data_IF_561458622049
#
_entry.id   IF_561458622049
#
_cell.length_a   1.000
_cell.length_b   1.000
_cell.length_c   1.000
_cell.angle_alpha   90.00
_cell.angle_beta   90.00
_cell.angle_gamma   90.00
#
_symmetry.space_group_name_H-M   'P 1'
#
loop_
_entity.id
_entity.type
_entity.pdbx_description
1 polymer ?
#
# COMPACT_ATOMS: atom_id res chain seq x y z
N UNK A 1 -15.30 8.94 16.99
CA UNK A 1 -16.45 7.97 16.71
C UNK A 1 -16.83 7.67 15.13
N UNK A 2 -17.27 8.82 14.34
CA UNK A 2 -17.75 8.07 13.17
C UNK A 2 -16.31 7.28 12.15
N UNK A 3 -14.95 7.59 12.40
CA UNK A 3 -13.79 6.85 11.91
C UNK A 3 -13.91 5.58 12.49
N UNK A 4 -14.25 4.58 13.67
CA UNK A 4 -14.38 3.49 14.20
C UNK A 4 -15.71 2.83 13.30
N UNK A 5 -16.15 3.27 12.77
CA UNK A 5 -17.98 2.78 11.98
C UNK A 5 -17.28 2.54 11.26
N UNK A 6 -16.49 3.45 10.11
CA UNK A 6 -16.13 3.39 8.86
C UNK A 6 -14.60 2.39 8.83
N UNK A 7 -13.99 2.44 9.91
CA UNK A 7 -12.92 1.39 9.71
C UNK A 7 -13.38 0.10 9.69
N UNK A 8 -14.29 -0.75 10.72
CA UNK A 8 -15.23 -1.55 11.15
C UNK A 8 -15.75 -1.94 9.68
N UNK A 9 -16.64 -1.32 9.04
CA UNK A 9 -17.42 -1.55 8.03
C UNK A 9 -16.54 -2.05 6.69
N UNK A 10 -15.36 -1.23 6.49
CA UNK A 10 -14.54 -1.41 5.34
C UNK A 10 -13.52 -3.02 5.62
N UNK A 11 -13.61 -3.44 7.14
CA UNK A 11 -13.12 -4.77 7.54
C UNK A 11 -13.43 -5.67 7.54
N UNK A 12 -14.71 -5.66 7.98
CA UNK A 12 -15.80 -6.73 8.32
C UNK A 12 -16.73 -7.14 6.55
N UNK A 13 -15.73 -6.20 5.96
CA UNK A 13 -16.72 -6.58 4.17
C UNK A 13 -15.91 -8.01 3.40
N UNK A 14 -16.76 -8.72 3.21
CA UNK A 14 -15.80 -9.74 2.69
C UNK A 14 -15.93 -9.54 1.48
N UNK A 15 -14.38 -9.75 0.70
CA UNK A 15 -14.12 -9.73 -0.36
C UNK A 15 -14.40 -11.29 -1.16
N UNK A 16 -14.62 -11.11 -2.58
CA UNK A 16 -14.93 -12.39 -3.30
C UNK A 16 -13.82 -13.37 -3.55
N UNK A 17 -12.79 -12.80 -3.36
CA UNK A 17 -10.87 -13.17 -3.39
C UNK A 17 -10.25 -13.55 -2.06
N UNK A 18 -10.28 -14.95 -2.23
CA UNK A 18 -9.66 -15.32 -0.56
C UNK A 18 -8.37 -14.79 -0.43
N UNK A 19 -7.39 -14.48 -1.24
CA UNK A 19 -6.35 -13.57 -1.60
C UNK A 19 -6.32 -12.09 -1.20
N UNK A 20 -7.76 -11.71 -1.99
CA UNK A 20 -7.29 -10.28 -2.07
C UNK A 20 -7.98 -9.80 -0.42
N UNK A 21 -8.99 -10.52 -0.11
CA UNK A 21 -9.64 -10.22 0.85
C UNK A 21 -8.38 -9.94 2.34
N UNK A 22 -7.35 -10.52 2.67
CA UNK A 22 -6.71 -10.57 3.67
C UNK A 22 -5.49 -8.81 3.62
N UNK A 23 -5.38 -8.95 2.16
CA UNK A 23 -4.26 -7.63 1.75
C UNK A 23 -5.07 -6.47 2.44
N UNK A 24 -6.38 -6.77 1.75
CA UNK A 24 -7.30 -5.12 2.32
C UNK A 24 -7.27 -5.14 4.16
N UNK A 25 -7.65 -6.22 4.56
CA UNK A 25 -7.51 -5.80 6.30
C UNK A 25 -6.37 -5.49 6.74
N UNK A 26 -5.37 -6.01 6.34
CA UNK A 26 -3.67 -5.88 6.47
C UNK A 26 -3.92 -4.27 6.29
N UNK A 27 -4.20 -3.66 5.38
CA UNK A 27 -4.51 -2.37 5.05
C UNK A 27 -5.29 -1.62 6.08
N UNK A 28 -6.36 -1.94 6.77
CA UNK A 28 -6.91 -1.48 7.90
C UNK A 28 -6.33 -1.57 8.93
N UNK A 29 -5.44 -2.78 9.45
CA UNK A 29 -4.82 -3.09 10.79
C UNK A 29 -3.91 -1.79 10.71
N UNK A 30 -2.91 -1.61 9.41
CA UNK A 30 -2.27 -0.47 9.40
C UNK A 30 -2.56 0.67 9.71
N UNK A 31 -3.56 1.26 8.75
CA UNK A 31 -3.88 2.05 9.01
C UNK A 31 -4.52 2.57 10.96
N UNK A 32 -5.38 2.07 11.37
CA UNK A 32 -5.48 1.57 12.78
C UNK A 32 -3.77 1.66 13.67
N UNK A 33 -3.32 1.40 12.83
CA UNK A 33 -1.47 1.46 13.95
C UNK A 33 -1.01 2.82 14.34
N UNK A 34 -1.30 3.56 12.66
CA UNK A 34 -0.59 4.93 12.87
C UNK A 34 -1.41 6.18 14.30
N UNK A 35 -2.07 5.60 14.64
CA UNK A 35 -2.79 6.47 15.84
C UNK A 35 -2.49 5.88 17.36
N UNK A 36 -2.28 6.32 18.23
CA UNK A 36 -2.00 6.33 19.78
C UNK A 36 -3.01 6.04 20.27
N UNK A 37 -3.83 6.58 20.27
CA UNK A 37 -5.59 6.39 21.33
C UNK A 37 -5.53 5.43 21.62
N UNK A 38 -6.38 5.23 22.68
CA UNK A 38 -7.02 3.51 23.05
C UNK A 38 -7.73 3.07 21.89
N UNK A 39 -8.51 4.05 21.41
CA UNK A 39 -9.29 2.95 20.02
C UNK A 39 -8.68 2.37 19.33
N UNK A 40 -7.77 3.36 18.85
CA UNK A 40 -6.89 2.78 17.80
C UNK A 40 -6.11 1.59 18.07
N UNK A 41 -5.50 1.26 19.41
CA UNK A 41 -4.73 0.27 19.60
C UNK A 41 -5.72 -0.78 20.35
N UNK A 42 -7.42 -0.64 20.14
CA UNK A 42 -7.86 -1.89 20.40
C UNK A 42 -8.51 -2.36 18.92
N UNK A 43 -8.39 -1.39 17.81
CA UNK A 43 -9.07 -1.66 16.80
C UNK A 43 -7.73 -2.43 15.69
N UNK A 44 -6.44 -2.11 16.41
CA UNK A 44 -4.95 -2.52 15.81
C UNK A 44 -5.41 -3.93 16.31
N UNK A 45 -5.68 -4.46 17.56
CA UNK A 45 -5.64 -5.69 18.19
C UNK A 45 -7.17 -6.63 17.72
N UNK A 46 -8.12 -6.02 17.54
CA UNK A 46 -9.14 -6.97 16.88
C UNK A 46 -8.86 -7.12 15.67
N UNK A 47 -7.91 -6.26 14.92
CA UNK A 47 -7.72 -6.52 13.34
C UNK A 47 -6.87 -7.63 13.03
N UNK A 48 -6.28 -7.48 13.93
CA UNK A 48 -4.88 -8.69 14.22
C UNK A 48 -5.68 -9.55 14.39
N UNK A 49 -6.36 -9.99 15.03
CA UNK A 49 -7.08 -11.46 15.28
C UNK A 49 -7.84 -11.89 14.21
N UNK A 50 -8.71 -10.71 13.88
CA UNK A 50 -9.61 -10.96 12.33
C UNK A 50 -8.90 -11.65 11.29
N UNK A 51 -7.99 -11.12 11.16
CA UNK A 51 -6.58 -11.62 10.06
C UNK A 51 -6.04 -12.52 10.82
N UNK A 52 -5.60 -13.36 11.58
CA UNK A 52 -4.69 -14.80 12.14
C UNK A 52 -6.30 -15.85 11.89
N UNK A 53 -7.60 -15.51 11.94
CA UNK A 53 -8.38 -16.21 11.74
C UNK A 53 -8.82 -16.40 10.43
N UNK A 54 -8.59 -15.25 9.83
CA UNK A 54 -8.98 -15.94 8.15
C UNK A 54 -8.29 -16.48 7.62
N UNK A 55 -6.70 -16.17 8.42
CA UNK A 55 -5.52 -17.01 7.39
C UNK A 55 -4.98 -17.84 7.78
N UNK A 56 -5.77 -18.47 9.05
CA UNK A 56 -5.98 -19.46 9.79
C UNK A 56 -7.02 -20.34 8.93
N UNK A 57 -8.21 -19.81 8.80
CA UNK A 57 -9.62 -20.44 8.40
C UNK A 57 -9.07 -20.58 6.59
N UNK A 58 -8.27 -20.20 5.63
CA UNK A 58 -8.22 -20.65 4.37
C UNK A 58 -6.70 -20.96 4.31
N UNK A 59 -6.03 -21.72 5.59
CA UNK A 59 -4.71 -22.24 5.38
C UNK A 59 -3.95 -21.31 4.45
N UNK A 60 -3.57 -19.99 4.86
CA UNK A 60 -2.63 -18.90 4.34
C UNK A 60 -1.34 -18.76 4.81
N UNK A 61 -0.63 -18.17 4.11
CA UNK A 61 1.04 -18.17 4.94
C UNK A 61 1.19 -16.87 5.46
N UNK A 62 1.12 -16.71 6.84
CA UNK A 62 1.20 -15.55 7.92
C UNK A 62 2.28 -14.84 6.65
N UNK A 63 3.72 -15.67 7.03
CA UNK A 63 4.92 -15.01 6.21
C UNK A 63 4.36 -14.03 4.77
N UNK A 64 3.82 -14.96 4.22
CA UNK A 64 3.84 -14.59 2.94
C UNK A 64 3.05 -13.12 2.77
N UNK A 65 1.78 -13.14 3.62
CA UNK A 65 1.00 -12.05 3.89
C UNK A 65 1.74 -10.75 4.52
N UNK A 66 2.80 -10.86 5.14
CA UNK A 66 3.37 -9.99 6.11
C UNK A 66 4.42 -9.81 5.04
N UNK A 67 5.23 -10.50 4.32
CA UNK A 67 5.81 -9.37 2.59
C UNK A 67 4.78 -8.33 2.18
N UNK A 68 3.74 -9.35 1.67
CA UNK A 68 2.58 -8.33 1.02
C UNK A 68 2.52 -6.95 1.39
N UNK A 69 2.17 -7.24 2.58
CA UNK A 69 1.79 -6.24 3.44
C UNK A 69 2.93 -5.22 3.53
N UNK A 70 3.83 -5.43 3.20
CA UNK A 70 5.62 -4.51 3.44
C UNK A 70 5.19 -3.74 1.93
N UNK A 71 4.91 -5.04 1.00
CA UNK A 71 4.48 -4.15 -0.45
C UNK A 71 3.79 -3.06 -0.57
N UNK A 72 2.80 -3.22 0.02
CA UNK A 72 1.57 -2.84 -0.43
C UNK A 72 1.22 -1.48 0.18
N UNK A 73 2.22 -1.23 1.65
CA UNK A 73 2.57 -0.22 2.79
C UNK A 73 3.20 0.94 1.53
N UNK A 74 4.82 0.54 0.35
CA UNK A 74 5.28 1.21 -0.12
C UNK A 74 4.25 2.00 -0.99
N UNK A 75 3.72 1.22 -1.62
CA UNK A 75 2.60 1.32 -2.80
C UNK A 75 1.24 2.23 -2.38
N UNK A 76 1.08 2.34 -1.49
CA UNK A 76 0.48 3.21 -1.16
C UNK A 76 1.23 4.70 -0.47
N UNK A 77 2.60 4.70 -0.44
CA UNK A 77 3.16 5.39 0.47
C UNK A 77 3.67 6.72 -0.92
N UNK A 78 4.22 5.40 -1.66
CA UNK A 78 4.72 6.25 -3.02
C UNK A 78 3.33 6.58 -3.88
N UNK A 79 2.02 6.36 -3.44
CA UNK A 79 1.17 7.00 -4.23
C UNK A 79 0.08 8.04 -3.59
N UNK A 80 0.22 7.99 -2.67
CA UNK A 80 0.32 9.37 -1.67
C UNK A 80 0.89 10.32 -1.58
N UNK A 81 2.81 10.08 -2.00
CA UNK A 81 3.38 11.23 -2.55
C UNK A 81 3.11 11.41 -4.08
N UNK A 82 2.96 10.61 -4.88
CA UNK A 82 2.63 10.91 -6.47
C UNK A 82 1.25 11.96 -6.80
N UNK A 83 0.26 11.68 -5.85
CA UNK A 83 -1.17 12.60 -6.06
C UNK A 83 -0.71 13.80 -5.09
N UNK A 84 0.37 14.40 -4.42
CA UNK A 84 0.56 15.54 -3.84
C UNK A 84 1.50 15.68 -4.82
N UNK A 85 2.13 15.72 -6.06
CA UNK A 85 2.97 16.36 -6.58
C UNK A 85 4.50 16.91 -5.77
N UNK A 86 4.72 16.19 -4.70
CA UNK A 86 6.24 16.48 -3.97
C UNK A 86 7.26 15.32 -4.75
N UNK A 87 8.03 16.02 -4.93
CA UNK A 87 9.49 15.46 -5.28
C UNK A 87 9.34 14.64 -3.72
N UNK A 88 9.92 13.40 -3.93
CA UNK A 88 9.83 12.50 -2.95
C UNK A 88 10.82 11.47 -3.04
N UNK A 89 11.81 11.10 -1.64
CA UNK A 89 12.47 10.28 -1.81
C UNK A 89 12.80 9.07 -0.49
N UNK A 90 13.16 8.12 -0.54
CA UNK A 90 13.24 6.99 0.11
C UNK A 90 14.00 5.79 0.56
N UNK A 91 13.79 5.13 1.17
CA UNK A 91 14.72 3.66 1.20
C UNK A 91 13.65 2.82 1.74
N UNK A 92 13.24 1.44 0.72
CA UNK A 92 12.73 0.27 1.22
C UNK A 92 13.06 -1.29 1.06
N UNK A 93 13.18 -1.39 2.42
CA UNK A 93 13.26 -3.44 2.23
C UNK A 93 12.45 -3.86 1.63
N UNK A 94 12.89 -4.39 0.68
CA UNK A 94 11.90 -5.84 -0.31
C UNK A 94 12.31 -6.84 -0.51
N UNK A 95 11.69 -8.70 -0.61
CA UNK A 95 12.07 -9.71 -1.09
C UNK A 95 11.99 -9.32 -2.65
N UNK A 96 13.32 -9.69 -3.35
CA UNK A 96 13.11 -9.25 -5.02
C UNK A 96 12.37 -10.91 -5.19
N UNK A 97 12.73 -11.57 -4.72
CA UNK A 97 12.27 -12.91 -5.53
C UNK A 97 11.20 -13.78 -4.29
N UNK A 98 10.23 -14.66 -5.11
CA UNK A 98 9.52 -15.22 -4.04
C UNK A 98 10.49 -16.53 -3.54
N UNK A 99 10.03 -16.83 -2.50
CA UNK A 99 10.93 -17.95 -1.62
C UNK A 99 12.14 -17.74 -1.27
N UNK A 100 12.82 -16.63 -2.44
CA UNK A 100 13.95 -16.02 -1.07
C UNK A 100 13.46 -15.51 0.28
N UNK A 101 14.49 -15.37 1.05
CA UNK A 101 14.43 -15.20 2.99
C UNK A 101 16.15 -13.84 3.02
N UNK A 102 16.02 -13.46 1.43
CA UNK A 102 16.96 -12.14 1.44
C UNK A 102 16.59 -10.57 0.88
N UNK A 103 16.37 -10.00 2.01
CA UNK A 103 16.11 -8.63 1.80
C UNK A 103 17.37 -7.70 1.02
N UNK A 104 16.84 -7.05 0.14
CA UNK A 104 17.74 -5.98 -0.70
C UNK A 104 16.40 -4.70 -0.15
N UNK A 105 17.51 -3.71 0.15
CA UNK A 105 17.10 -1.96 0.04
C UNK A 105 17.41 -1.01 -1.25
N UNK A 106 15.95 -1.34 -1.56
CA UNK A 106 15.66 0.11 -2.91
C UNK A 106 15.72 1.00 -2.18
N UNK A 107 16.48 2.00 -2.81
CA UNK A 107 16.11 3.81 -2.92
C UNK A 107 15.54 3.79 -3.70
N UNK A 108 14.33 4.69 -3.74
CA UNK A 108 13.43 5.72 -4.66
C UNK A 108 13.75 6.76 -5.06
N UNK A 109 13.29 7.54 -5.74
CA UNK A 109 12.75 8.88 -5.93
C UNK A 109 11.96 9.27 -7.09
N UNK A 110 11.08 10.44 -6.42
CA UNK A 110 9.51 10.54 -7.45
C UNK A 110 9.90 12.11 -7.51
N UNK A 111 9.49 12.44 -9.18
CA UNK A 111 9.99 13.45 -9.80
C UNK A 111 9.27 13.56 -11.05
N UNK A 112 8.24 15.16 -11.46
CA UNK A 112 7.75 14.83 -12.69
C UNK A 112 7.22 13.57 -13.27
N UNK A 113 6.20 12.71 -12.61
CA UNK A 113 5.76 11.44 -13.14
C UNK A 113 6.43 10.41 -13.76
N UNK A 114 8.09 10.42 -12.73
CA UNK A 114 8.97 9.92 -13.29
C UNK A 114 9.40 9.35 -11.65
N UNK A 115 9.23 7.96 -11.19
CA UNK A 115 9.75 6.90 -10.61
C UNK A 115 11.06 6.16 -10.75
N UNK A 116 12.25 6.62 -10.02
CA UNK A 116 12.95 6.06 -10.56
C UNK A 116 13.63 4.98 -8.59
N UNK A 117 14.36 4.03 -8.99
CA UNK A 117 14.82 2.61 -8.03
C UNK A 117 16.08 2.52 -8.19
N UNK A 118 16.99 2.34 -7.30
CA UNK A 118 17.98 1.45 -7.29
C UNK A 118 18.29 0.91 -6.27
N UNK A 119 18.88 -0.60 -5.94
CA UNK A 119 18.78 -1.21 -7.44
C UNK A 119 17.46 -1.85 -7.69
N UNK A 120 17.58 -2.18 -8.85
CA UNK A 120 16.46 -2.46 -9.78
C UNK A 120 15.67 -4.10 -9.06
N UNK A 121 14.22 -4.17 -8.48
CA UNK A 121 13.86 -4.83 -7.90
C UNK A 121 13.14 -6.01 -9.03
N UNK A 122 12.66 -5.46 -10.32
CA UNK A 122 11.82 -5.90 -11.02
C UNK A 122 12.21 -6.87 -12.06
N UNK A 123 11.61 -7.43 -12.67
CA UNK A 123 11.73 -8.35 -13.80
C UNK A 123 11.27 -7.78 -15.07
N UNK A 124 11.04 -6.50 -15.27
CA UNK A 124 10.94 -5.68 -16.81
C UNK A 124 11.95 -4.61 -16.82
N UNK A 125 12.35 -4.08 -17.82
CA UNK A 125 13.24 -3.75 -18.12
C UNK A 125 12.46 -1.71 -17.50
N UNK A 126 11.62 -1.90 -17.15
CA UNK A 126 10.81 -0.70 -17.42
C UNK A 126 9.46 -0.74 -16.78
N UNK A 127 8.87 0.08 -16.13
CA UNK A 127 7.28 -0.16 -16.30
C UNK A 127 6.43 1.34 -16.36
N UNK A 128 5.39 1.42 -17.20
CA UNK A 128 4.90 2.40 -17.22
C UNK A 128 3.06 2.25 -17.40
N UNK A 129 2.23 3.44 -17.17
CA UNK A 129 1.22 3.33 -16.68
C UNK A 129 0.21 4.87 -16.50
N UNK A 130 -1.19 4.93 -15.96
CA UNK A 130 -1.47 6.01 -15.44
C UNK A 130 -2.42 6.09 -14.93
N UNK A 131 -2.74 7.11 -14.09
CA UNK A 131 -3.68 7.03 -12.78
C UNK A 131 -4.70 8.67 -13.41
N UNK A 132 -6.11 7.87 -12.76
CA UNK A 132 -7.07 9.10 -12.74
C UNK A 132 -6.85 10.04 -11.68
N UNK A 133 -6.48 11.24 -11.99
CA UNK A 133 -6.66 12.20 -11.25
C UNK A 133 -7.25 13.44 -11.27
N UNK A 134 -7.41 14.34 -10.10
CA UNK A 134 -7.90 15.49 -10.12
C UNK A 134 -7.37 16.10 -9.95
N UNK A 135 -8.00 17.87 -10.04
CA UNK A 135 -7.26 18.45 -9.79
C UNK A 135 -7.36 19.59 -8.71
N UNK A 136 -6.38 19.47 -7.79
CA UNK A 136 -6.34 20.33 -6.39
C UNK A 136 -7.58 22.01 -6.61
N UNK A 137 -7.27 22.37 -7.40
CA UNK A 137 -8.03 23.53 -7.63
C UNK A 137 -9.46 23.33 -7.77
N UNK A 138 -10.39 23.60 -6.53
CA UNK A 138 -11.54 22.95 -6.67
C UNK A 138 -12.63 21.66 -6.06
N UNK A 139 -11.18 21.27 -6.01
CA UNK A 139 -11.40 19.41 -4.87
C UNK A 139 -12.11 19.99 -3.49
N UNK A 140 -13.39 19.06 -3.21
CA UNK A 140 -13.82 18.62 -3.81
C UNK A 140 -15.24 18.48 -4.45
N UNK A 141 -15.22 19.76 -4.72
CA UNK A 141 -16.76 20.29 -5.53
C UNK A 141 -16.60 20.35 -6.86
N UNK A 142 -15.68 19.93 -7.56
CA UNK A 142 -15.42 20.20 -9.04
C UNK A 142 -14.48 18.84 -9.14
N UNK A 143 -15.25 17.98 -9.40
CA UNK A 143 -14.52 16.61 -9.91
C UNK A 143 -14.39 16.52 -11.66
N UNK A 144 -13.03 17.02 -12.46
CA UNK A 144 -12.83 16.88 -13.32
C UNK A 144 -11.43 15.96 -13.68
N UNK A 145 -11.78 14.83 -13.86
CA UNK A 145 -10.52 14.15 -14.03
C UNK A 145 -9.75 13.92 -15.07
N UNK A 146 -8.57 14.22 -15.11
CA UNK A 146 -7.58 13.49 -15.80
C UNK A 146 -6.39 12.81 -15.57
N UNK A 147 -6.38 12.19 -16.98
CA UNK A 147 -4.95 11.10 -17.41
C UNK A 147 -4.00 11.78 -16.92
N UNK A 148 -2.93 11.16 -15.84
CA UNK A 148 -1.63 11.00 -15.11
C UNK A 148 -0.52 10.49 -15.80
N UNK A 149 -0.10 10.32 -16.69
CA UNK A 149 1.14 9.13 -16.97
C UNK A 149 2.10 9.31 -15.92
N UNK A 150 2.19 8.10 -15.42
CA UNK A 150 4.25 7.41 -15.06
C UNK A 150 4.81 6.45 -15.41
N UNK A 151 5.98 6.74 -15.35
CA UNK A 151 7.07 5.46 -15.67
C UNK A 151 8.01 5.61 -14.32
N UNK A 152 8.25 4.17 -14.38
CA UNK A 152 9.04 3.60 -13.03
C UNK A 152 10.16 2.94 -14.10
N UNK A 153 11.61 3.26 -13.58
CA UNK A 153 12.90 2.69 -14.33
C UNK A 153 13.84 2.65 -13.12
N UNK A 154 14.55 2.19 -13.81
CA UNK A 154 16.07 2.09 -13.15
C UNK A 154 16.75 3.22 -12.51
N UNK A 155 17.43 4.00 -11.80
CA UNK A 155 18.13 4.89 -11.34
C UNK A 155 19.59 4.67 -12.18
N UNK A 156 20.07 5.47 -13.42
CA UNK A 156 21.09 5.37 -13.40
C UNK A 156 22.45 5.93 -12.27
#
# INVERSE_FOLDING_TARGET
EEWDVIARRGFDMECSDIVADPIVKYHFRRLAGHGTSEIRRKLHADFTKGIDEQLEKHNLSRLLFDRMDRITDLLDTLSFQFCFDVPASGSISVFPRNGEDKEITVDYHVEDGVITVSPWPFSVDEHRGYLVAYHMDGYPARLDPFILSYRLTIRN
#
